data_IF_990049610031
#
_entry.id   IF_990049610031
#
_cell.length_a   1.000
_cell.length_b   1.000
_cell.length_c   1.000
_cell.angle_alpha   90.00
_cell.angle_beta   90.00
_cell.angle_gamma   90.00
#
_symmetry.space_group_name_H-M   'P 1'
#
loop_
_entity.id
_entity.type
_entity.pdbx_description
1 polymer ?
#
# COMPACT_ATOMS: atom_id res chain seq x y z
N UNK A 1 -41.50 0.65 43.02
CA UNK A 1 -40.40 0.56 43.48
C UNK A 1 -39.83 1.89 44.05
N UNK A 2 -38.79 2.06 45.01
CA UNK A 2 -38.42 2.99 44.79
C UNK A 2 -37.22 3.72 44.39
N UNK A 3 -36.81 4.97 44.26
CA UNK A 3 -35.88 5.24 43.81
C UNK A 3 -34.46 4.62 43.52
N UNK A 4 -34.31 4.68 45.51
CA UNK A 4 -32.70 3.43 45.67
C UNK A 4 -32.54 2.10 44.88
N UNK A 5 -33.75 0.97 44.69
CA UNK A 5 -34.35 0.08 43.99
C UNK A 5 -33.72 0.49 42.69
N UNK A 6 -34.91 1.49 41.74
CA UNK A 6 -34.70 1.35 40.62
C UNK A 6 -33.17 1.72 40.18
N UNK A 7 -32.46 2.26 40.87
CA UNK A 7 -30.79 3.05 40.39
C UNK A 7 -29.82 1.77 40.88
N UNK A 8 -30.05 0.84 41.77
CA UNK A 8 -29.52 -0.01 42.29
C UNK A 8 -29.31 -1.04 41.31
N UNK A 9 -30.44 -1.65 40.50
CA UNK A 9 -31.40 -2.43 39.78
C UNK A 9 -30.81 -1.83 38.16
N UNK A 10 -30.59 -0.57 37.84
CA UNK A 10 -30.37 -0.43 36.61
C UNK A 10 -28.80 -0.53 36.24
N UNK A 11 -28.15 0.08 37.80
CA UNK A 11 -26.71 0.59 37.80
C UNK A 11 -26.06 -1.20 37.60
N UNK A 12 -26.92 -2.13 38.31
CA UNK A 12 -25.81 -3.61 37.84
C UNK A 12 -26.55 -3.91 36.85
N UNK A 13 -27.49 -3.71 35.99
CA UNK A 13 -27.72 -4.56 34.42
C UNK A 13 -26.66 -3.85 33.54
N UNK A 14 -26.22 -2.15 33.50
CA UNK A 14 -25.32 -1.92 33.10
C UNK A 14 -24.22 -2.11 33.09
N UNK A 15 -23.47 -3.18 34.07
CA UNK A 15 -22.28 -3.45 34.66
C UNK A 15 -21.11 -3.43 33.08
N UNK A 16 -21.37 -4.28 32.08
CA UNK A 16 -20.92 -3.86 30.99
C UNK A 16 -20.27 -2.99 30.43
N UNK A 17 -20.94 -1.58 30.39
CA UNK A 17 -20.41 -0.65 30.18
C UNK A 17 -19.41 0.02 30.61
N UNK A 18 -18.48 0.85 30.18
CA UNK A 18 -17.20 1.70 30.93
C UNK A 18 -17.75 2.87 31.93
N UNK A 19 -17.28 2.55 32.90
CA UNK A 19 -17.61 3.14 33.98
C UNK A 19 -18.46 4.70 34.27
N UNK A 20 -17.55 5.59 33.22
CA UNK A 20 -17.64 6.49 33.15
C UNK A 20 -19.34 7.00 32.13
N UNK A 21 -19.56 6.33 31.52
CA UNK A 21 -20.91 5.96 30.19
C UNK A 21 -22.18 5.15 31.47
N UNK A 22 -21.51 4.32 32.63
CA UNK A 22 -22.54 4.27 33.54
C UNK A 22 -23.03 4.96 34.41
N UNK A 23 -22.28 5.66 34.54
CA UNK A 23 -22.51 6.96 36.17
C UNK A 23 -22.74 8.15 35.49
N UNK A 24 -22.49 8.28 33.71
CA UNK A 24 -23.26 9.74 33.06
C UNK A 24 -25.09 9.05 32.98
N UNK A 25 -25.24 8.05 32.72
CA UNK A 25 -26.89 7.62 32.53
C UNK A 25 -27.19 7.17 33.79
N UNK A 26 -26.72 6.83 35.23
CA UNK A 26 -27.00 7.41 36.22
C UNK A 26 -27.60 8.54 36.74
N UNK A 27 -26.51 9.30 36.62
CA UNK A 27 -26.70 10.47 36.50
C UNK A 27 -28.12 11.21 35.81
N UNK A 28 -28.01 10.89 34.74
CA UNK A 28 -29.52 11.56 34.37
C UNK A 28 -30.77 11.00 34.47
N UNK A 29 -30.79 9.35 34.72
CA UNK A 29 -31.85 8.90 35.59
C UNK A 29 -31.97 9.41 36.93
N UNK A 30 -31.18 10.44 37.69
CA UNK A 30 -31.09 10.43 39.19
C UNK A 30 -31.74 12.29 38.60
N UNK A 31 -31.70 12.92 37.94
CA UNK A 31 -31.99 14.30 37.71
C UNK A 31 -33.31 14.29 36.98
N UNK A 32 -34.15 13.20 36.37
CA UNK A 32 -35.21 12.26 36.25
C UNK A 32 -36.18 12.27 37.23
N UNK A 33 -35.53 11.57 38.74
CA UNK A 33 -36.64 11.71 39.64
C UNK A 33 -36.52 12.52 40.48
N UNK A 34 -35.37 13.46 40.21
CA UNK A 34 -35.34 14.80 41.30
C UNK A 34 -36.63 15.92 40.69
N UNK A 35 -36.98 16.36 39.40
CA UNK A 35 -37.34 16.55 38.57
C UNK A 35 -39.01 16.38 39.04
N UNK A 36 -39.12 15.11 39.16
CA UNK A 36 -40.67 14.61 39.15
C UNK A 36 -40.62 14.62 40.87
N UNK A 37 -39.56 14.40 42.14
CA UNK A 37 -40.13 14.56 42.96
C UNK A 37 -40.72 16.24 43.31
N UNK A 38 -40.09 17.18 42.63
CA UNK A 38 -40.18 18.64 42.91
C UNK A 38 -41.59 18.76 41.72
N UNK A 39 -41.98 18.26 40.91
CA UNK A 39 -43.25 18.16 40.71
C UNK A 39 -44.51 17.53 41.60
N UNK A 40 -43.99 17.17 42.56
CA UNK A 40 -45.24 16.42 43.43
C UNK A 40 -45.58 15.25 43.26
N UNK A 41 -44.68 14.18 42.39
CA UNK A 41 -45.14 13.08 42.21
C UNK A 41 -44.52 12.16 43.00
N UNK A 42 -44.98 11.14 43.45
CA UNK A 42 -44.04 10.07 43.92
C UNK A 42 -42.85 9.43 43.53
N UNK A 43 -41.84 8.83 44.20
CA UNK A 43 -40.91 7.80 43.67
C UNK A 43 -41.50 6.67 42.68
N UNK A 44 -42.82 6.30 42.95
CA UNK A 44 -43.12 5.09 43.13
C UNK A 44 -43.70 5.25 41.70
N UNK A 45 -44.61 6.11 41.08
CA UNK A 45 -45.05 7.21 40.17
C UNK A 45 -43.84 7.40 38.90
N UNK A 46 -42.79 8.06 39.33
CA UNK A 46 -42.05 7.96 38.27
C UNK A 46 -41.13 7.12 37.93
N UNK A 47 -40.99 5.94 38.51
CA UNK A 47 -40.42 4.78 38.41
C UNK A 47 -41.33 3.72 37.40
N UNK A 48 -42.76 3.75 37.53
CA UNK A 48 -43.73 3.64 36.76
C UNK A 48 -43.74 4.07 35.66
N UNK A 49 -43.30 5.67 35.43
CA UNK A 49 -43.91 6.46 34.01
C UNK A 49 -42.23 6.10 33.36
N UNK A 50 -41.17 5.69 33.92
CA UNK A 50 -39.98 4.86 33.47
C UNK A 50 -39.62 3.87 32.85
N UNK A 51 -40.74 3.19 33.44
CA UNK A 51 -40.92 1.49 32.96
C UNK A 51 -39.77 0.93 33.61
N UNK A 52 -39.22 -0.22 33.23
CA UNK A 52 -38.63 -1.24 34.10
C UNK A 52 -36.83 -1.04 33.41
N UNK A 53 -36.26 -1.02 34.85
CA UNK A 53 -34.45 -1.18 34.33
C UNK A 53 -34.03 -2.13 33.58
N UNK A 54 -34.74 -3.01 33.71
CA UNK A 54 -34.75 -4.22 32.76
C UNK A 54 -34.63 -3.53 31.25
N UNK A 55 -35.60 -3.21 30.64
CA UNK A 55 -36.11 -3.05 29.05
C UNK A 55 -35.16 -1.74 29.05
N UNK A 56 -34.67 -0.90 29.83
CA UNK A 56 -33.82 0.18 29.49
C UNK A 56 -32.44 -0.68 29.37
N UNK A 57 -31.94 -0.96 30.50
CA UNK A 57 -30.39 -1.63 30.48
C UNK A 57 -30.38 -2.54 28.99
N UNK A 58 -31.32 -3.37 28.75
CA UNK A 58 -31.29 -3.84 27.42
C UNK A 58 -31.18 -3.08 25.76
N UNK A 59 -32.37 -1.87 26.01
CA UNK A 59 -31.94 -1.02 24.86
C UNK A 59 -30.69 -0.20 24.92
N UNK A 60 -30.00 0.12 25.96
CA UNK A 60 -28.99 1.06 25.65
C UNK A 60 -27.74 0.06 25.78
N UNK A 61 -27.59 -1.31 26.46
CA UNK A 61 -26.17 -2.39 26.11
C UNK A 61 -26.58 -2.54 24.30
N UNK A 62 -28.04 -3.32 23.90
CA UNK A 62 -28.14 -3.19 22.40
C UNK A 62 -27.29 -2.42 21.68
N UNK A 63 -27.50 -0.79 21.69
CA UNK A 63 -26.90 0.27 21.40
C UNK A 63 -25.58 0.57 21.01
N UNK A 64 -25.21 0.18 22.51
CA UNK A 64 -23.70 0.40 22.61
C UNK A 64 -22.96 -0.76 22.08
N UNK A 65 -23.36 -2.26 21.88
CA UNK A 65 -22.98 -3.34 21.35
C UNK A 65 -22.89 -3.03 19.28
N UNK A 66 -23.83 -2.31 19.00
CA UNK A 66 -23.79 -1.60 17.88
C UNK A 66 -23.09 -0.92 16.60
N UNK A 67 -22.64 -0.17 18.07
CA UNK A 67 -21.65 1.12 18.21
C UNK A 67 -20.10 0.87 17.86
N UNK A 68 -19.76 -0.10 18.68
CA UNK A 68 -18.95 -0.84 19.29
C UNK A 68 -18.43 -1.54 18.23
N UNK A 69 -19.76 -2.52 17.45
CA UNK A 69 -19.13 -3.74 16.07
C UNK A 69 -18.84 -2.65 15.67
N UNK A 70 -19.48 -1.02 14.63
CA UNK A 70 -19.60 -0.50 13.54
C UNK A 70 -18.31 -0.02 13.67
N UNK A 71 -17.92 0.33 15.05
CA UNK A 71 -16.04 1.28 15.28
C UNK A 71 -15.16 0.21 14.80
N UNK A 72 -14.99 -0.96 15.35
CA UNK A 72 -14.15 -1.94 15.72
C UNK A 72 -14.01 -2.32 13.71
N UNK A 73 -15.00 -2.42 13.47
CA UNK A 73 -14.84 -2.89 11.84
C UNK A 73 -14.22 -2.11 10.85
N UNK A 74 -14.04 -0.68 11.16
CA UNK A 74 -13.95 0.35 10.45
C UNK A 74 -12.50 0.87 10.12
N UNK A 75 -12.01 1.26 11.52
CA UNK A 75 -10.54 2.26 11.36
C UNK A 75 -9.38 1.27 11.03
N UNK A 76 -9.20 -0.18 11.66
CA UNK A 76 -8.26 -0.71 11.94
C UNK A 76 -8.13 -1.94 10.80
N UNK A 77 -9.37 -2.18 10.13
CA UNK A 77 -8.98 -2.93 9.13
C UNK A 77 -8.94 -1.74 7.68
N UNK A 78 -9.62 -0.72 7.79
CA UNK A 78 -9.62 0.08 6.93
C UNK A 78 -7.93 0.46 6.36
N UNK A 79 -7.07 1.07 7.74
CA UNK A 79 -5.88 1.25 7.77
C UNK A 79 -4.51 0.54 7.32
N UNK A 80 -4.91 -0.94 7.67
CA UNK A 80 -4.18 -2.41 7.25
C UNK A 80 -4.55 -2.73 5.73
N UNK A 81 -5.57 -2.49 5.15
CA UNK A 81 -5.70 -2.40 4.00
C UNK A 81 -5.59 -1.19 2.99
N UNK A 82 -5.34 -0.44 3.27
CA UNK A 82 -4.28 1.10 2.55
C UNK A 82 -3.32 0.41 2.68
N UNK A 83 -2.46 0.49 4.05
CA UNK A 83 -1.06 -0.12 3.98
C UNK A 83 -0.58 -1.32 3.38
N UNK A 84 -1.48 -2.16 3.48
CA UNK A 84 -1.09 -3.23 2.58
C UNK A 84 -0.77 -2.88 1.04
N UNK A 85 -2.08 -1.97 0.57
CA UNK A 85 -2.09 -1.99 -0.77
C UNK A 85 -1.03 -1.11 -1.21
N UNK A 86 -0.40 -0.17 -0.31
CA UNK A 86 0.77 1.02 -0.32
C UNK A 86 2.32 -0.07 -0.76
N UNK A 87 1.85 -0.78 0.34
CA UNK A 87 3.04 -1.54 0.39
C UNK A 87 3.27 -3.12 -0.77
N UNK A 88 2.57 -3.45 -0.81
CA UNK A 88 2.04 -4.18 -2.73
C UNK A 88 2.65 -3.49 -3.37
N UNK A 89 2.03 -2.06 -3.50
CA UNK A 89 2.63 -1.35 -4.92
C UNK A 89 4.16 -0.66 -4.53
N UNK A 90 4.55 -0.44 -3.57
CA UNK A 90 6.05 -0.14 -3.23
C UNK A 90 7.11 -1.34 -3.69
N UNK A 91 6.26 -2.36 -3.21
CA UNK A 91 7.17 -3.73 -3.34
C UNK A 91 7.47 -4.23 -4.81
N UNK A 92 6.28 -3.57 -5.51
CA UNK A 92 6.28 -4.48 -7.00
C UNK A 92 6.92 -2.89 -7.83
N UNK A 93 7.07 -1.94 -7.31
CA UNK A 93 8.04 -0.87 -7.60
C UNK A 93 9.40 -1.02 -7.63
N UNK A 94 10.36 -1.70 -6.51
CA UNK A 94 11.16 -2.01 -5.35
C UNK A 94 11.62 -3.14 -6.23
N UNK A 95 10.95 -4.28 -6.46
CA UNK A 95 11.59 -5.50 -6.83
C UNK A 95 11.20 -5.83 -8.34
N UNK A 96 10.39 -5.29 -9.02
CA UNK A 96 9.99 -5.80 -10.50
C UNK A 96 10.51 -4.23 -11.14
N UNK A 97 10.35 -2.87 -10.81
CA UNK A 97 10.50 -1.97 -11.68
C UNK A 97 12.11 -1.59 -11.23
N UNK A 98 12.64 -2.34 -10.37
CA UNK A 98 13.78 -1.67 -9.32
C UNK A 98 15.00 -2.32 -10.79
N UNK A 99 15.02 -3.52 -10.90
CA UNK A 99 15.59 -4.58 -11.65
C UNK A 99 15.43 -4.04 -13.29
N UNK A 100 14.32 -4.19 -13.42
CA UNK A 100 13.79 -3.54 -14.97
C UNK A 100 15.13 -2.35 -15.38
N UNK A 101 14.80 -1.40 -14.79
CA UNK A 101 15.55 -0.07 -14.73
C UNK A 101 17.36 -0.36 -14.68
N UNK A 102 17.53 -1.20 -14.19
CA UNK A 102 18.93 -1.76 -14.01
C UNK A 102 19.37 -2.76 -15.15
N UNK A 103 18.51 -2.99 -15.71
CA UNK A 103 18.48 -4.10 -17.25
C UNK A 103 18.56 -2.82 -18.31
N UNK A 104 17.71 -2.25 -17.89
CA UNK A 104 17.83 -1.55 -19.37
C UNK A 104 18.97 -0.67 -19.07
N UNK A 105 19.36 0.17 -18.01
CA UNK A 105 20.70 1.07 -17.71
C UNK A 105 21.90 0.21 -18.24
N UNK A 106 22.05 -1.33 -18.52
CA UNK A 106 23.17 -2.06 -18.68
C UNK A 106 22.70 -1.80 -20.22
N UNK A 107 21.92 -2.54 -20.49
CA UNK A 107 21.52 -2.58 -22.20
C UNK A 107 22.28 -0.98 -22.52
N UNK A 108 21.28 0.31 -22.49
CA UNK A 108 21.89 1.42 -22.92
C UNK A 108 23.71 1.13 -22.67
N UNK A 109 24.04 0.97 -21.72
CA UNK A 109 25.59 1.02 -21.62
C UNK A 109 26.65 0.16 -22.49
N UNK A 110 25.79 -1.11 -22.77
CA UNK A 110 26.33 -1.84 -23.65
C UNK A 110 26.34 -1.30 -25.43
N UNK A 111 25.62 -0.65 -25.39
CA UNK A 111 25.40 0.22 -26.35
C UNK A 111 25.75 1.47 -26.88
N UNK A 112 26.13 1.75 -25.91
CA UNK A 112 27.17 3.14 -25.64
C UNK A 112 28.67 2.59 -26.05
N UNK A 113 28.91 1.44 -25.46
CA UNK A 113 30.57 0.81 -25.85
C UNK A 113 30.53 -0.01 -27.12
N UNK A 114 29.57 -0.07 -27.67
CA UNK A 114 29.75 -1.05 -28.98
C UNK A 114 29.44 0.10 -29.65
N UNK A 115 28.86 1.14 -29.92
CA UNK A 115 29.11 1.91 -30.46
C UNK A 115 30.30 3.00 -30.40
N UNK A 116 31.12 3.36 -29.22
CA UNK A 116 32.23 3.95 -29.38
C UNK A 116 33.23 3.25 -30.09
N UNK A 117 33.20 1.69 -29.49
CA UNK A 117 33.98 0.87 -30.74
C UNK A 117 34.22 1.55 -32.13
N UNK A 118 32.85 1.57 -32.30
CA UNK A 118 32.54 1.64 -34.29
C UNK A 118 32.89 3.47 -34.75
N UNK A 119 32.94 4.12 -33.58
CA UNK A 119 33.22 5.51 -33.99
C UNK A 119 35.14 5.71 -33.31
N UNK A 120 35.23 5.15 -32.42
CA UNK A 120 36.62 5.49 -32.21
C UNK A 120 37.67 5.26 -33.55
N UNK A 121 37.84 4.15 -34.71
CA UNK A 121 38.22 4.47 -35.97
C UNK A 121 38.53 5.90 -36.45
N UNK A 122 36.57 6.44 -36.43
CA UNK A 122 37.03 8.01 -37.34
C UNK A 122 37.57 8.85 -36.38
N UNK A 123 37.62 8.71 -35.19
CA UNK A 123 38.95 9.41 -34.25
C UNK A 123 39.82 9.53 -34.67
N UNK A 124 40.70 8.56 -34.98
CA UNK A 124 42.06 8.23 -35.43
C UNK A 124 42.61 8.58 -36.74
N UNK A 125 41.26 8.44 -37.56
CA UNK A 125 41.67 8.97 -38.77
C UNK A 125 42.05 10.24 -38.91
N UNK A 126 41.14 10.86 -38.20
CA UNK A 126 41.08 12.47 -37.89
C UNK A 126 42.40 13.14 -37.96
N UNK A 127 42.64 12.59 -36.63
CA UNK A 127 44.20 13.17 -36.29
C UNK A 127 44.93 12.72 -36.57
N UNK A 128 45.17 11.67 -37.32
CA UNK A 128 46.46 10.77 -38.05
C UNK A 128 46.68 11.02 -39.39
N UNK A 129 45.32 11.57 -39.94
CA UNK A 129 45.36 12.00 -41.38
C UNK A 129 45.49 10.61 -42.08
N UNK A 130 45.94 10.51 -43.62
CA UNK A 130 46.13 9.84 -44.32
C UNK A 130 47.39 9.01 -44.02
N UNK A 131 47.51 7.95 -44.29
CA UNK A 131 48.80 7.10 -43.34
C UNK A 131 49.84 6.73 -44.23
N UNK A 132 51.12 7.41 -44.31
CA UNK A 132 52.49 6.94 -45.13
C UNK A 132 52.55 5.46 -43.89
N UNK A 133 53.45 4.70 -44.93
CA UNK A 133 53.26 3.10 -43.92
C UNK A 133 54.43 3.31 -43.13
N UNK A 134 54.09 3.29 -42.08
CA UNK A 134 54.95 2.90 -40.37
C UNK A 134 54.09 1.96 -39.27
N UNK A 135 55.35 1.28 -39.30
CA UNK A 135 55.25 0.11 -37.95
C UNK A 135 53.63 0.20 -37.08
N UNK A 136 54.11 1.73 -36.56
CA UNK A 136 53.03 2.51 -35.79
C UNK A 136 51.76 2.48 -36.28
N UNK A 137 51.58 3.03 -37.54
CA UNK A 137 50.44 3.36 -38.03
C UNK A 137 50.17 2.03 -38.75
N UNK A 138 50.95 0.95 -38.79
CA UNK A 138 49.67 -0.62 -38.93
C UNK A 138 49.65 -0.92 -38.15
N UNK A 139 50.20 -0.79 -36.56
CA UNK A 139 49.41 -1.39 -35.75
C UNK A 139 48.06 -0.60 -35.36
N UNK A 140 47.82 1.16 -35.55
CA UNK A 140 46.70 1.71 -35.11
C UNK A 140 45.88 1.42 -36.34
N UNK A 141 46.24 1.02 -37.64
CA UNK A 141 44.89 0.11 -38.46
C UNK A 141 44.29 -1.42 -38.21
N UNK A 142 45.34 -2.08 -37.58
CA UNK A 142 44.86 -3.18 -37.03
C UNK A 142 43.91 -3.30 -35.68
N UNK A 143 44.56 -2.33 -34.93
CA UNK A 143 43.18 -1.85 -33.90
C UNK A 143 42.15 -1.25 -34.34
N UNK A 144 41.79 -0.27 -35.31
CA UNK A 144 40.85 0.38 -35.85
C UNK A 144 39.83 -0.76 -36.57
N UNK A 145 40.64 -1.87 -37.10
CA UNK A 145 39.54 -2.92 -38.13
C UNK A 145 39.22 -3.97 -36.83
N UNK A 146 39.87 -4.45 -35.59
CA UNK A 146 39.41 -5.06 -34.72
C UNK A 146 38.40 -4.15 -33.98
N UNK A 147 38.57 -2.67 -33.58
CA UNK A 147 37.50 -1.88 -32.89
C UNK A 147 36.59 -2.36 -33.55
N UNK A 148 36.51 -1.84 -34.72
CA UNK A 148 34.85 -1.98 -35.98
C UNK A 148 34.44 -3.40 -35.68
N UNK A 149 35.18 -4.65 -35.69
CA UNK A 149 34.80 -6.11 -35.97
C UNK A 149 34.13 -6.22 -34.06
N UNK A 150 34.44 -5.93 -33.21
CA UNK A 150 34.42 -6.31 -32.13
C UNK A 150 32.75 -5.37 -32.33
N UNK A 151 32.77 -4.23 -32.20
CA UNK A 151 31.77 -3.19 -31.83
C UNK A 151 30.67 -3.68 -32.96
N UNK A 152 30.67 -4.08 -34.61
CA UNK A 152 29.85 -4.55 -35.34
C UNK A 152 28.99 -5.97 -34.32
N UNK A 153 30.43 -7.22 -34.30
CA UNK A 153 29.46 -8.50 -33.36
C UNK A 153 29.10 -7.88 -32.49
N UNK A 154 29.14 -7.11 -31.53
CA UNK A 154 28.90 -6.50 -30.21
C UNK A 154 27.21 -6.23 -30.25
N UNK A 155 27.14 -5.36 -31.50
CA UNK A 155 26.11 -4.70 -31.86
C UNK A 155 24.89 -5.73 -32.02
N UNK A 156 25.16 -6.57 -33.12
CA UNK A 156 24.03 -7.66 -33.72
C UNK A 156 23.82 -8.67 -32.44
N UNK A 157 24.73 -9.10 -31.46
CA UNK A 157 24.36 -9.96 -30.12
C UNK A 157 23.47 -9.10 -29.17
N UNK A 158 23.97 -7.48 -29.09
CA UNK A 158 22.87 -6.97 -28.49
C UNK A 158 21.99 -6.97 -28.91
N UNK A 159 21.30 -6.44 -30.37
CA UNK A 159 20.02 -6.56 -31.31
C UNK A 159 18.88 -7.83 -31.03
N UNK A 160 19.76 -8.86 -30.89
CA UNK A 160 19.32 -10.38 -30.63
C UNK A 160 18.68 -10.47 -29.28
N UNK A 161 20.00 -9.99 -28.12
CA UNK A 161 19.95 -10.01 -26.78
C UNK A 161 18.74 -9.04 -26.56
N UNK A 162 18.13 -7.98 -26.84
CA UNK A 162 17.15 -6.71 -26.76
C UNK A 162 15.99 -7.76 -27.58
N UNK A 163 15.82 -8.07 -28.48
CA UNK A 163 14.68 -8.94 -29.08
C UNK A 163 14.31 -10.48 -28.18
N UNK A 164 15.16 -10.85 -27.46
CA UNK A 164 14.95 -11.42 -26.42
C UNK A 164 14.13 -11.58 -25.29
N UNK A 165 15.05 -10.51 -24.36
CA UNK A 165 14.47 -9.61 -23.69
C UNK A 165 13.18 -9.18 -23.88
N UNK A 166 12.76 -8.62 -24.67
CA UNK A 166 11.42 -8.52 -25.37
C UNK A 166 10.23 -9.36 -25.44
N UNK A 167 10.66 -10.59 -26.23
CA UNK A 167 9.78 -11.69 -26.34
C UNK A 167 9.83 -12.02 -24.86
N UNK A 168 10.41 -12.36 -23.83
CA UNK A 168 10.35 -12.66 -22.24
C UNK A 168 9.23 -11.82 -21.43
N UNK A 169 9.46 -10.17 -22.00
CA UNK A 169 8.40 -9.28 -21.50
C UNK A 169 7.18 -9.55 -21.80
N UNK A 170 6.93 -9.76 -23.13
CA UNK A 170 5.58 -10.07 -23.93
C UNK A 170 5.24 -11.12 -23.24
N UNK A 171 5.83 -11.95 -23.20
CA UNK A 171 5.75 -13.64 -22.66
C UNK A 171 5.18 -13.39 -21.26
N UNK A 172 5.95 -12.77 -20.02
CA UNK A 172 5.15 -11.97 -18.55
C UNK A 172 3.83 -11.26 -18.67
N UNK A 173 3.55 -10.43 -19.64
CA UNK A 173 2.72 -9.89 -19.89
C UNK A 173 1.57 -10.44 -19.86
N UNK A 174 1.12 -11.29 -20.98
CA UNK A 174 0.85 -12.21 -21.06
C UNK A 174 0.32 -13.33 -20.17
N UNK A 175 1.49 -14.06 -19.58
CA UNK A 175 0.48 -14.82 -18.40
C UNK A 175 0.10 -14.04 -17.34
N UNK A 176 0.11 -12.46 -16.87
CA UNK A 176 -0.19 -11.93 -15.85
C UNK A 176 -1.51 -11.55 -16.58
N UNK A 177 -2.05 -11.31 -17.60
CA UNK A 177 -3.38 -10.86 -18.05
C UNK A 177 -3.86 -12.16 -18.27
N UNK A 178 -3.41 -13.46 -18.43
CA UNK A 178 -4.50 -14.51 -18.25
C UNK A 178 -4.57 -14.92 -16.56
N UNK A 179 -3.71 -14.97 -16.14
CA UNK A 179 -3.82 -15.48 -14.51
C UNK A 179 -5.14 -14.24 -14.34
N UNK A 180 -4.88 -13.03 -14.66
CA UNK A 180 -5.97 -12.55 -14.07
C UNK A 180 -7.45 -12.08 -14.30
N UNK A 181 -7.49 -12.97 -15.92
CA UNK A 181 -8.74 -13.75 -16.43
C UNK A 181 -9.02 -14.99 -16.08
N UNK A 182 -8.31 -15.33 -14.95
CA UNK A 182 -9.10 -17.24 -14.63
C UNK A 182 -8.99 -18.21 -15.51
N UNK A 183 -7.88 -18.20 -16.64
CA UNK A 183 -7.38 -19.05 -17.66
C UNK A 183 -5.99 -19.65 -17.67
#
# INVERSE_FOLDING_TARGET
MTRREFMDELGALLGDLPDKERLDILADYTEHFLIGIKQGKSEHEIAESLGSPKTIARELLAGYRIDQAQSNASVSNMSRAILATISLGFFNLLFVLGPFFGLIGVLIACYAVSFSLLVAPFGILMEYGYPEPSQERLLLLFGSLVSVGLGGMLTVGLLRFTKWIYSMFLKYLQFNVQMIRGK
#
